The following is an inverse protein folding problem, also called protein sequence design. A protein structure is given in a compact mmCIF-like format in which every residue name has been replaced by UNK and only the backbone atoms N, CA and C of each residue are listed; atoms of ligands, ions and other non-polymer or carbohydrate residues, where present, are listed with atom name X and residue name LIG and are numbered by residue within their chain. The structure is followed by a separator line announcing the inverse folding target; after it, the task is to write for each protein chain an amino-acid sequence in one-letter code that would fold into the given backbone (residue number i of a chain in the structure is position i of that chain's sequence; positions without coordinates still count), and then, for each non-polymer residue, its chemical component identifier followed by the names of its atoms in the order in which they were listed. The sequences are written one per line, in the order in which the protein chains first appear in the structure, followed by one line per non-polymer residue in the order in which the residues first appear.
data_IF_631015340764
#
_entry.id   IF_631015340764
#
_cell.length_a   1.000
_cell.length_b   1.000
_cell.length_c   1.000
_cell.angle_alpha   90.00
_cell.angle_beta   90.00
_cell.angle_gamma   90.00
#
_symmetry.space_group_name_H-M   'P 1'
#
loop_
_entity.id
_entity.type
_entity.pdbx_description
1 polymer ?
#
# COMPACT_ATOMS: atom_id res chain seq x y z
N UNK A 1 -12.68 2.12 -50.76
CA UNK A 1 -12.29 0.85 -49.44
C UNK A 1 -10.59 1.16 -49.35
N UNK A 2 -10.50 1.96 -48.04
CA UNK A 2 -8.85 1.80 -48.28
C UNK A 2 -8.47 0.81 -47.82
N UNK A 3 -7.21 0.76 -48.88
CA UNK A 3 -5.54 -0.21 -48.70
C UNK A 3 -6.16 -0.82 -47.78
N UNK A 4 -5.29 -0.47 -46.80
CA UNK A 4 -5.16 -0.95 -45.64
C UNK A 4 -5.83 -2.14 -44.91
N UNK A 5 -7.34 -2.03 -44.71
CA UNK A 5 -8.17 -3.06 -44.62
C UNK A 5 -8.51 -4.33 -45.53
N UNK A 6 -7.61 -4.27 -46.57
CA UNK A 6 -7.11 -5.20 -47.44
C UNK A 6 -6.27 -6.23 -46.97
N UNK A 7 -5.70 -5.49 -46.45
CA UNK A 7 -4.53 -6.51 -45.43
C UNK A 7 -4.71 -7.49 -44.34
N UNK A 8 -4.34 -8.59 -44.55
CA UNK A 8 -4.93 -9.62 -43.06
C UNK A 8 -4.79 -8.85 -41.97
N UNK A 9 -5.62 -9.75 -40.61
CA UNK A 9 -5.41 -8.56 -38.92
C UNK A 9 -4.17 -8.66 -38.89
N UNK A 10 -3.02 -9.64 -38.76
CA UNK A 10 -2.00 -10.07 -38.47
C UNK A 10 -0.63 -8.84 -38.87
N UNK A 11 -1.16 -8.64 -40.23
CA UNK A 11 -0.31 -7.78 -40.86
C UNK A 11 -0.85 -6.09 -40.62
N UNK A 12 -1.76 -5.55 -40.26
CA UNK A 12 -2.51 -4.46 -39.64
C UNK A 12 -1.93 -4.34 -38.31
N UNK A 13 -2.18 -5.62 -37.50
CA UNK A 13 -1.30 -5.40 -35.64
C UNK A 13 -0.17 -4.76 -35.99
N UNK A 14 0.48 -5.62 -37.11
CA UNK A 14 2.24 -4.97 -36.92
C UNK A 14 2.34 -3.87 -37.38
N UNK A 15 1.29 -3.14 -37.91
CA UNK A 15 1.15 -1.86 -38.70
C UNK A 15 0.80 -1.07 -37.57
N UNK A 16 -0.02 -1.22 -37.04
CA UNK A 16 -0.59 -0.49 -35.54
C UNK A 16 0.27 -0.57 -34.63
N UNK A 17 1.19 -1.15 -34.24
CA UNK A 17 2.36 -2.01 -33.55
C UNK A 17 3.41 -0.79 -33.49
N UNK A 18 3.88 -0.28 -35.10
CA UNK A 18 4.61 0.79 -34.87
C UNK A 18 3.86 2.16 -34.15
N UNK A 19 3.07 2.36 -34.54
CA UNK A 19 2.55 3.63 -34.48
C UNK A 19 2.18 3.95 -32.47
N UNK A 20 1.73 2.77 -31.95
CA UNK A 20 1.56 2.97 -30.63
C UNK A 20 2.48 2.37 -29.55
N UNK A 21 3.31 1.55 -30.12
CA UNK A 21 5.04 0.99 -29.35
C UNK A 21 5.71 2.77 -28.70
N UNK A 22 6.06 2.58 -28.09
CA UNK A 22 6.99 3.52 -27.61
C UNK A 22 7.74 2.84 -26.81
N UNK A 23 9.30 3.73 -27.06
CA UNK A 23 10.30 2.74 -26.17
C UNK A 23 10.09 3.39 -24.96
N UNK A 24 10.10 2.04 -24.12
CA UNK A 24 10.17 2.33 -22.66
C UNK A 24 8.79 2.25 -22.33
N UNK A 25 7.71 2.39 -23.11
CA UNK A 25 6.11 2.78 -22.90
C UNK A 25 5.83 3.51 -22.18
N UNK A 26 4.66 3.53 -21.20
CA UNK A 26 3.79 4.17 -20.76
C UNK A 26 4.23 4.78 -18.95
N UNK A 27 3.75 5.72 -19.04
CA UNK A 27 4.35 6.57 -17.32
C UNK A 27 2.82 6.52 -16.55
N UNK A 28 2.54 6.58 -15.45
CA UNK A 28 1.62 7.11 -14.83
C UNK A 28 2.31 7.45 -13.13
N UNK A 29 2.99 8.96 -13.25
CA UNK A 29 3.03 9.91 -12.49
C UNK A 29 2.46 10.38 -11.86
N UNK A 30 2.83 11.44 -10.74
CA UNK A 30 1.61 12.29 -9.68
C UNK A 30 0.90 12.63 -10.67
N UNK A 31 1.01 13.53 -11.88
CA UNK A 31 0.18 14.39 -12.39
C UNK A 31 -0.71 13.56 -13.53
N UNK A 32 -0.14 13.09 -14.17
CA UNK A 32 -0.89 11.79 -14.71
C UNK A 32 -1.87 11.19 -14.12
N UNK A 33 -1.45 10.56 -12.94
CA UNK A 33 -2.76 9.76 -12.07
C UNK A 33 -3.58 10.49 -11.51
N UNK A 34 -3.59 12.39 -11.37
CA UNK A 34 -4.33 12.99 -11.09
C UNK A 34 -5.14 13.63 -12.09
N UNK A 35 -4.50 13.52 -13.33
CA UNK A 35 -5.70 13.23 -14.61
C UNK A 35 -6.45 12.12 -14.99
N UNK A 36 -6.29 11.01 -14.61
CA UNK A 36 -6.40 10.00 -14.61
C UNK A 36 -6.16 9.56 -16.06
N UNK A 37 -5.14 9.56 -16.42
CA UNK A 37 -4.24 9.90 -17.93
C UNK A 37 -2.85 8.83 -17.56
N UNK A 38 -2.93 7.94 -18.36
CA UNK A 38 -1.17 7.59 -18.56
C UNK A 38 -0.50 8.81 -19.85
N UNK A 39 1.00 9.16 -19.30
CA UNK A 39 2.00 9.34 -21.03
C UNK A 39 2.57 8.59 -21.05
N UNK A 40 3.51 9.11 -22.20
CA UNK A 40 5.10 8.62 -22.69
C UNK A 40 5.82 8.75 -21.30
N UNK A 41 6.85 7.72 -21.66
CA UNK A 41 7.65 7.78 -20.87
C UNK A 41 8.39 9.02 -20.78
N UNK A 42 9.11 9.68 -22.04
CA UNK A 42 9.62 10.89 -22.68
C UNK A 42 8.41 11.95 -22.10
N UNK A 43 7.61 11.97 -21.16
CA UNK A 43 6.51 12.98 -20.95
C UNK A 43 5.52 13.68 -21.61
N UNK A 44 5.58 13.05 -23.04
CA UNK A 44 4.73 13.39 -24.08
C UNK A 44 3.39 12.82 -23.88
N UNK A 45 2.19 13.30 -24.35
CA UNK A 45 0.66 12.62 -24.77
C UNK A 45 1.09 11.88 -25.36
N UNK A 46 0.31 10.19 -24.94
CA UNK A 46 0.37 9.02 -25.41
C UNK A 46 -0.42 9.60 -27.54
N UNK A 47 0.35 9.45 -28.42
CA UNK A 47 -0.23 9.78 -30.01
C UNK A 47 -1.77 8.98 -30.36
N UNK A 48 -2.57 9.01 -30.13
CA UNK A 48 -3.65 8.83 -30.16
C UNK A 48 -4.83 8.90 -31.48
N UNK A 49 -4.04 9.54 -32.45
CA UNK A 49 -4.25 9.81 -34.00
C UNK A 49 -4.69 8.99 -34.46
N UNK A 50 -3.79 7.78 -34.84
CA UNK A 50 -4.65 6.83 -35.71
C UNK A 50 -5.81 6.16 -34.95
N UNK A 51 -5.55 6.19 -33.54
CA UNK A 51 -6.96 5.63 -32.93
C UNK A 51 -8.34 6.29 -33.30
N UNK A 52 -7.92 7.91 -33.74
CA UNK A 52 -9.15 8.38 -34.19
C UNK A 52 -9.67 8.53 -35.94
N UNK A 53 -8.17 7.39 -36.43
CA UNK A 53 -8.63 7.85 -37.93
C UNK A 53 -10.38 7.07 -38.37
N UNK A 54 -10.65 5.83 -37.72
CA UNK A 54 -12.07 5.04 -37.97
C UNK A 54 -12.00 4.03 -36.90
N UNK A 55 -13.46 3.66 -36.57
CA UNK A 55 -14.06 2.96 -35.50
C UNK A 55 -13.04 1.41 -35.63
N UNK A 56 -13.26 0.77 -36.79
CA UNK A 56 -12.09 -0.49 -37.25
C UNK A 56 -10.51 -0.43 -36.58
N UNK A 57 -9.83 0.70 -36.65
CA UNK A 57 -8.58 1.20 -35.56
C UNK A 57 -9.23 0.97 -34.32
N UNK A 58 -9.88 1.83 -34.11
CA UNK A 58 -10.54 1.94 -32.60
C UNK A 58 -10.89 0.77 -31.80
N UNK A 59 -11.13 0.21 -32.38
CA UNK A 59 -11.74 -1.43 -31.94
C UNK A 59 -10.46 -2.39 -32.17
N UNK A 60 -9.75 -2.34 -33.04
CA UNK A 60 -8.70 -3.14 -32.86
C UNK A 60 -7.30 -2.86 -32.35
N UNK A 61 -7.08 -2.02 -31.84
CA UNK A 61 -6.20 -1.07 -31.44
C UNK A 61 -6.12 -0.71 -29.46
N UNK A 62 -7.11 0.10 -29.48
CA UNK A 62 -7.39 0.52 -28.10
C UNK A 62 -8.36 -0.23 -27.11
N UNK A 63 -9.52 -0.58 -28.30
CA UNK A 63 -10.55 -2.17 -27.10
C UNK A 63 -10.22 -3.28 -27.63
N UNK A 64 -9.36 -3.35 -28.12
CA UNK A 64 -8.35 -4.88 -28.83
C UNK A 64 -7.18 -4.71 -27.57
N UNK A 65 -6.82 -4.04 -26.68
CA UNK A 65 -5.94 -4.29 -25.62
C UNK A 65 -4.37 -3.89 -26.59
N UNK A 66 -4.10 -3.56 -27.76
CA UNK A 66 -3.04 -3.91 -28.46
C UNK A 66 -1.96 -2.99 -27.54
N UNK A 67 -2.29 -1.66 -27.09
CA UNK A 67 -1.32 -0.61 -26.44
C UNK A 67 -1.45 -1.32 -25.30
N UNK A 68 -2.15 -1.92 -24.67
CA UNK A 68 -1.94 -2.86 -23.55
C UNK A 68 -0.63 -4.04 -23.77
N UNK A 69 -0.72 -4.58 -24.44
CA UNK A 69 0.17 -5.81 -24.57
C UNK A 69 1.30 -5.03 -25.08
N UNK A 70 1.61 -4.43 -26.14
CA UNK A 70 2.83 -4.00 -26.41
C UNK A 70 3.72 -2.81 -25.58
N UNK A 71 3.07 -2.12 -24.75
CA UNK A 71 3.80 -1.22 -23.78
C UNK A 71 3.58 -1.75 -22.44
N UNK A 72 5.06 -1.78 -21.65
CA UNK A 72 4.89 -1.74 -20.89
C UNK A 72 4.50 -0.47 -19.66
N UNK A 73 3.45 -0.47 -18.57
CA UNK A 73 2.62 1.03 -17.58
C UNK A 73 3.95 0.96 -16.20
N UNK A 74 4.53 2.01 -16.98
CA UNK A 74 5.49 2.24 -14.95
C UNK A 74 4.70 3.38 -14.69
N UNK A 75 4.69 3.04 -13.11
CA UNK A 75 4.30 3.93 -12.02
C UNK A 75 5.02 4.39 -10.76
N UNK A 76 5.14 5.49 -10.61
CA UNK A 76 6.30 6.05 -9.47
C UNK A 76 5.19 6.51 -7.97
N UNK A 77 6.02 6.59 -7.48
CA UNK A 77 5.32 7.01 -6.08
C UNK A 77 4.90 8.35 -6.72
N UNK A 78 3.17 8.43 -5.64
CA UNK A 78 2.97 9.89 -6.14
C UNK A 78 2.63 10.98 -4.82
N UNK A 79 2.82 12.07 -5.18
CA UNK A 79 3.22 13.13 -4.25
C UNK A 79 2.57 14.66 -4.79
N UNK A 80 1.33 14.69 -3.96
CA UNK A 80 0.97 16.22 -4.40
C UNK A 80 0.93 17.24 -3.51
N UNK A 81 0.78 18.25 -2.57
CA UNK A 81 -0.09 18.61 -1.38
C UNK A 81 -0.80 17.92 -0.84
N UNK A 82 -1.93 17.77 -1.71
CA UNK A 82 -3.68 17.05 -1.33
C UNK A 82 -3.31 15.84 -1.28
N UNK A 83 -2.20 15.21 -2.06
CA UNK A 83 -2.57 13.59 -1.70
C UNK A 83 -1.22 13.23 -0.42
N UNK A 84 -0.39 14.17 -0.26
CA UNK A 84 0.17 14.35 0.74
C UNK A 84 -0.50 14.56 2.66
N UNK A 85 -1.57 15.73 2.22
CA UNK A 85 -1.94 15.60 3.75
C UNK A 85 -3.02 14.20 3.55
N UNK A 86 -3.42 13.70 2.82
CA UNK A 86 -4.31 12.42 2.63
C UNK A 86 -3.64 10.73 3.30
N UNK A 87 -2.37 11.29 2.74
CA UNK A 87 -1.40 9.91 3.00
C UNK A 87 -0.65 10.11 4.30
N UNK A 88 -0.95 11.62 4.82
CA UNK A 88 -0.54 11.41 6.29
C UNK A 88 -1.37 11.43 7.21
N UNK A 89 -2.96 11.65 6.81
CA UNK A 89 -3.83 11.37 7.89
C UNK A 89 -4.18 9.35 7.91
N UNK A 90 -4.04 8.86 6.74
CA UNK A 90 -3.82 7.33 6.45
C UNK A 90 -2.71 7.14 7.24
N UNK A 91 -1.47 7.23 7.46
CA UNK A 91 -0.42 6.86 8.06
C UNK A 91 -0.71 7.20 10.03
N UNK A 92 -1.00 8.25 9.91
CA UNK A 92 -1.77 8.82 11.72
C UNK A 92 -2.51 7.53 11.62
N UNK A 93 -3.68 7.46 11.11
CA UNK A 93 -4.71 6.58 11.50
C UNK A 93 -4.19 5.08 11.30
N UNK A 94 -3.29 4.41 10.46
CA UNK A 94 -2.54 3.18 10.84
C UNK A 94 -1.87 3.12 12.11
N UNK A 95 -0.54 4.03 12.35
CA UNK A 95 0.17 4.36 13.36
C UNK A 95 -0.16 4.54 14.34
N UNK A 96 -1.07 5.62 14.39
CA UNK A 96 -1.80 5.87 16.22
C UNK A 96 -2.54 5.32 16.52
N UNK A 97 -3.74 5.19 15.50
CA UNK A 97 -5.44 4.31 16.00
C UNK A 97 -5.03 2.65 15.66
N UNK A 98 -4.70 2.35 14.52
CA UNK A 98 -5.63 0.78 14.40
C UNK A 98 -4.39 -0.04 14.48
N UNK A 99 -2.99 0.11 14.26
CA UNK A 99 -2.38 -0.61 14.58
C UNK A 99 -2.30 -1.22 16.08
N UNK A 100 -1.40 0.05 17.17
CA UNK A 100 -2.10 0.39 18.07
C UNK A 100 -2.88 -0.45 19.37
N UNK A 101 -4.02 -0.56 18.57
CA UNK A 101 -5.37 -0.58 19.31
C UNK A 101 -5.74 -2.49 18.72
N UNK A 102 -5.30 -3.05 17.88
CA UNK A 102 -5.15 -4.51 16.95
C UNK A 102 -4.60 -5.19 18.14
N UNK A 103 -3.12 -4.51 18.68
CA UNK A 103 -2.22 -4.90 19.41
C UNK A 103 -2.02 -5.06 20.59
N UNK A 104 -3.23 -4.16 21.38
CA UNK A 104 -3.73 -4.31 22.73
C UNK A 104 -5.23 -5.60 22.50
N UNK A 105 -6.07 -4.99 21.74
CA UNK A 105 -6.82 -5.95 21.77
C UNK A 105 -6.52 -7.36 21.47
N UNK A 106 -4.98 -7.86 20.71
CA UNK A 106 -4.50 -9.38 21.18
C UNK A 106 -4.18 -9.10 22.52
N UNK A 107 -3.56 -8.66 23.30
CA UNK A 107 -3.25 -9.07 24.71
C UNK A 107 -4.56 -9.10 25.37
N UNK A 108 -5.92 -8.35 25.32
CA UNK A 108 -6.94 -8.81 25.76
C UNK A 108 -7.82 -10.23 25.64
N UNK A 109 -7.46 -10.81 24.35
CA UNK A 109 -8.10 -11.46 24.11
C UNK A 109 -7.47 -12.97 24.01
N UNK A 110 -6.06 -12.83 24.58
CA UNK A 110 -4.78 -13.79 24.42
C UNK A 110 -5.56 -15.22 25.63
N UNK A 111 -5.60 -14.45 26.54
CA UNK A 111 -6.32 -15.40 27.49
C UNK A 111 -7.68 -16.36 27.66
N UNK A 112 -8.48 -15.87 26.52
CA UNK A 112 -9.22 -16.20 26.52
C UNK A 112 -9.95 -17.21 25.10
N UNK A 113 -8.74 -17.22 24.32
CA UNK A 113 -8.70 -17.95 22.83
C UNK A 113 -8.59 -19.49 23.74
N UNK A 114 -9.66 -20.22 22.54
CA UNK A 114 -9.75 -22.04 23.02
C UNK A 114 -8.25 -22.31 22.65
N UNK A 115 -8.45 -23.34 23.19
CA UNK A 115 -6.83 -24.26 22.71
C UNK A 115 -7.08 -24.49 21.74
N UNK A 116 -7.69 -25.00 20.70
CA UNK A 116 -8.12 -25.18 19.56
C UNK A 116 -7.66 -24.03 18.28
N UNK A 117 -7.82 -23.15 18.77
CA UNK A 117 -7.79 -21.26 18.30
C UNK A 117 -5.68 -21.27 18.50
N UNK A 118 -6.03 -21.80 19.75
CA UNK A 118 -3.80 -21.42 19.46
C UNK A 118 -3.08 -22.61 19.06
N UNK A 119 -3.23 -23.92 18.84
CA UNK A 119 -3.02 -24.75 17.96
C UNK A 119 -2.98 -24.53 16.46
N UNK A 120 -4.40 -23.85 16.10
CA UNK A 120 -4.18 -23.11 14.83
C UNK A 120 -3.17 -22.39 14.28
N UNK A 121 -2.75 -21.13 15.44
CA UNK A 121 -2.47 -19.81 15.41
C UNK A 121 -0.80 -20.54 15.45
N UNK A 122 -0.34 -21.19 16.38
CA UNK A 122 1.15 -22.09 16.50
C UNK A 122 1.37 -22.94 15.10
N UNK A 123 0.95 -23.80 14.41
CA UNK A 123 0.68 -23.96 13.52
C UNK A 123 0.97 -23.25 11.60
N UNK A 124 0.12 -22.29 12.06
CA UNK A 124 0.36 -21.53 11.22
C UNK A 124 1.55 -20.24 11.36
N UNK A 125 1.60 -19.98 12.21
CA UNK A 125 3.27 -19.17 12.81
C UNK A 125 3.85 -19.92 13.75
N UNK A 126 4.80 -20.70 13.77
CA UNK A 126 5.27 -21.19 14.69
C UNK A 126 6.64 -20.43 15.82
N UNK A 127 7.05 -19.62 14.69
CA UNK A 127 7.84 -18.93 15.35
C UNK A 127 7.21 -18.09 16.34
N UNK A 128 6.01 -17.84 16.73
CA UNK A 128 5.31 -16.63 17.58
C UNK A 128 4.55 -17.74 18.57
N UNK A 129 4.94 -18.88 18.54
CA UNK A 129 4.24 -20.13 19.88
C UNK A 129 4.80 -19.64 20.98
N UNK A 130 5.77 -18.91 21.46
CA UNK A 130 6.03 -18.34 22.38
C UNK A 130 4.94 -17.14 22.99
N UNK A 131 5.13 -16.27 21.89
CA UNK A 131 3.81 -15.28 22.45
C UNK A 131 2.50 -16.01 22.93
N UNK A 132 2.38 -16.47 22.01
CA UNK A 132 0.58 -17.15 22.12
C UNK A 132 0.69 -17.86 23.52
N UNK A 133 1.81 -18.64 24.24
CA UNK A 133 1.92 -19.46 25.14
C UNK A 133 2.12 -18.10 26.14
N UNK A 134 3.15 -17.11 26.32
CA UNK A 134 2.82 -15.82 27.43
C UNK A 134 1.20 -15.27 27.35
N UNK A 135 0.56 -15.15 26.21
CA UNK A 135 -0.53 -14.57 26.07
C UNK A 135 -1.60 -15.14 26.75
N UNK A 136 -1.72 -16.92 26.64
CA UNK A 136 -2.39 -17.62 27.22
C UNK A 136 -2.22 -17.79 28.54
N UNK A 137 -1.53 -17.58 28.95
CA UNK A 137 -0.59 -17.59 30.75
C UNK A 137 -1.35 -16.63 31.24
N UNK A 138 -1.05 -15.01 30.81
CA UNK A 138 -1.09 -14.13 31.10
C UNK A 138 -2.67 -13.58 31.29
N UNK A 139 -3.01 -13.08 32.50
CA UNK A 139 -4.05 -12.48 32.82
C UNK A 139 -4.50 -11.18 32.27
N UNK A 140 -6.02 -11.11 31.56
CA UNK A 140 -6.17 -9.70 30.70
C UNK A 140 -5.53 -8.84 31.63
N UNK A 141 -4.96 -7.48 31.56
CA UNK A 141 -4.64 -6.35 32.12
C UNK A 141 -5.91 -5.49 32.53
N UNK A 142 -5.61 -5.73 34.13
CA UNK A 142 -6.95 -5.29 34.71
C UNK A 142 -7.03 -3.57 34.43
N UNK A 143 -6.60 -2.85 33.51
CA UNK A 143 -6.62 -1.49 33.17
C UNK A 143 -6.17 -1.44 32.07
N UNK A 144 -6.99 -1.66 30.86
CA UNK A 144 -7.06 -1.13 29.43
C UNK A 144 -8.12 0.42 29.27
N UNK A 145 -8.83 0.96 30.19
CA UNK A 145 -9.27 2.07 30.44
C UNK A 145 -8.52 3.50 29.69
N UNK A 146 -7.73 3.46 30.00
CA UNK A 146 -6.70 4.51 30.29
C UNK A 146 -5.94 4.85 28.98
N UNK A 147 -6.15 6.14 27.76
CA UNK A 147 -5.24 6.34 26.66
C UNK A 147 -4.11 6.52 26.75
N UNK A 148 -2.85 6.31 27.98
CA UNK A 148 -2.11 5.98 28.32
C UNK A 148 -0.75 4.97 28.16
N UNK A 149 -1.87 3.97 28.45
CA UNK A 149 -1.59 2.76 28.73
C UNK A 149 -1.29 1.68 27.41
N UNK A 150 -2.01 1.85 26.34
CA UNK A 150 -1.50 1.24 25.03
C UNK A 150 -0.29 1.77 24.78
N UNK A 151 0.17 2.68 25.23
CA UNK A 151 1.43 3.18 24.06
C UNK A 151 2.41 2.30 25.01
N UNK A 152 2.24 1.96 26.34
CA UNK A 152 3.37 1.20 26.66
C UNK A 152 3.25 -0.59 26.77
N UNK A 153 2.25 -0.64 26.05
CA UNK A 153 2.23 -1.94 25.67
C UNK A 153 2.96 -2.66 24.11
N UNK A 154 3.03 -1.51 23.37
CA UNK A 154 3.93 -1.67 22.26
C UNK A 154 4.52 -2.41 22.09
N UNK A 155 4.66 -3.46 20.97
CA UNK A 155 5.54 -4.80 20.76
C UNK A 155 6.97 -3.94 20.50
N UNK A 156 7.75 -4.61 21.36
CA UNK A 156 9.71 -3.69 21.52
C UNK A 156 9.83 -4.40 20.02
N UNK A 157 9.93 -4.24 18.77
CA UNK A 157 10.65 -4.55 17.79
C UNK A 157 9.78 -6.09 17.40
N UNK A 158 10.49 -6.16 15.80
CA UNK A 158 10.49 -7.41 15.38
C UNK A 158 11.82 -8.77 16.14
N UNK A 159 11.06 -9.64 16.50
CA UNK A 159 11.98 -10.64 17.12
C UNK A 159 12.66 -11.84 15.88
N UNK A 160 13.18 -10.88 15.47
CA UNK A 160 13.57 -11.22 13.73
C UNK A 160 12.56 -12.11 12.64
N UNK A 161 11.18 -11.92 12.89
CA UNK A 161 10.44 -12.34 11.86
C UNK A 161 10.02 -10.81 11.37
N UNK A 162 9.43 -11.12 10.11
CA UNK A 162 9.09 -9.92 8.71
C UNK A 162 8.02 -9.13 9.73
N UNK A 163 8.49 -7.71 9.72
CA UNK A 163 7.12 -7.39 10.58
C UNK A 163 5.46 -7.16 9.79
N UNK A 164 5.32 -7.54 8.59
CA UNK A 164 4.32 -8.23 7.86
C UNK A 164 3.57 -9.51 8.29
N UNK A 165 4.80 -10.56 8.38
CA UNK A 165 4.19 -11.85 9.28
C UNK A 165 3.11 -12.18 10.87
N UNK A 166 4.01 -10.80 11.73
CA UNK A 166 3.45 -10.54 13.09
C UNK A 166 1.89 -9.41 12.64
N UNK A 167 1.72 -8.55 11.88
CA UNK A 167 0.54 -8.05 11.56
C UNK A 167 -0.70 -9.19 11.15
N UNK A 168 -0.22 -9.82 10.34
CA UNK A 168 -1.30 -11.04 9.47
C UNK A 168 -1.47 -12.25 10.91
N UNK A 169 -0.37 -12.07 11.63
CA UNK A 169 -0.95 -13.38 12.89
C UNK A 169 -1.86 -12.35 13.88
N UNK A 170 -1.40 -11.28 14.15
CA UNK A 170 -2.57 -10.53 15.09
C UNK A 170 -4.24 -10.66 14.29
N UNK A 171 -4.29 -10.06 12.84
CA UNK A 171 -5.57 -10.04 12.60
C UNK A 171 -5.90 -11.67 12.72
N UNK A 172 -5.37 -12.44 12.51
CA UNK A 172 -5.57 -13.93 12.19
C UNK A 172 -6.20 -14.16 14.00
N UNK A 173 -5.63 -14.05 14.95
CA UNK A 173 -5.66 -14.39 15.90
C UNK A 173 -7.14 -13.44 16.47
N UNK A 174 -7.14 -12.22 15.89
CA UNK A 174 -8.69 -11.11 16.39
C UNK A 174 -9.80 -11.75 15.39
N UNK A 175 -9.53 -12.34 14.52
CA UNK A 175 -10.62 -13.43 13.50
C UNK A 175 -11.07 -14.10 14.72
N UNK A 176 -10.00 -15.51 14.99
CA UNK A 176 -10.37 -16.43 15.98
C UNK A 176 -10.83 -15.88 17.25
N UNK A 177 -10.69 -15.09 17.45
CA UNK A 177 -10.71 -14.31 19.34
C UNK A 177 -12.94 -14.02 18.78
N UNK A 178 -13.19 -13.53 17.46
CA UNK A 178 -14.42 -13.04 17.05
C UNK A 178 -15.72 -14.06 17.18
N UNK A 179 -14.85 -15.20 17.08
CA UNK A 179 -16.38 -16.37 16.59
C UNK A 179 -16.22 -16.85 18.24
N UNK A 180 -15.27 -16.92 19.00
CA UNK A 180 -15.49 -17.40 20.35
C UNK A 180 -16.26 -16.41 21.49
N UNK A 181 -17.28 -16.97 22.09
CA UNK A 181 -18.12 -16.19 22.94
C UNK A 181 -17.21 -15.27 23.99
N UNK A 182 -16.59 -15.68 24.70
CA UNK A 182 -15.66 -14.90 25.82
C UNK A 182 -14.66 -14.13 25.57
N UNK A 183 -13.95 -14.39 24.13
CA UNK A 183 -13.05 -13.49 23.16
C UNK A 183 -13.79 -12.11 22.72
N UNK A 184 -14.64 -12.86 22.31
CA UNK A 184 -15.65 -11.70 21.59
C UNK A 184 -16.21 -10.71 22.62
N UNK A 185 -16.72 -11.27 23.39
CA UNK A 185 -17.17 -10.19 24.56
C UNK A 185 -16.09 -8.96 24.90
N UNK A 186 -14.98 -10.00 25.58
CA UNK A 186 -13.88 -8.72 26.00
C UNK A 186 -12.97 -8.03 24.42
N UNK A 187 -13.11 -7.96 23.31
CA UNK A 187 -13.31 -7.50 22.02
C UNK A 187 -14.52 -6.03 22.16
N UNK A 188 -15.44 -6.51 22.15
CA UNK A 188 -16.60 -5.55 22.69
C UNK A 188 -16.65 -4.80 23.82
N UNK A 189 -16.48 -5.31 25.06
CA UNK A 189 -15.83 -4.37 25.85
C UNK A 189 -14.86 -3.38 25.63
N UNK A 190 -13.60 -3.88 25.07
CA UNK A 190 -12.72 -2.78 24.61
C UNK A 190 -12.95 -1.98 23.85
N UNK A 191 -13.81 -2.46 22.87
CA UNK A 191 -13.99 -1.17 21.64
C UNK A 191 -14.65 0.00 22.15
N UNK A 192 -16.34 -0.65 22.39
CA UNK A 192 -17.29 0.15 23.27
C UNK A 192 -16.60 0.98 24.53
N UNK A 193 -15.64 0.79 25.23
CA UNK A 193 -14.65 1.86 25.89
C UNK A 193 -14.23 3.27 25.29
N UNK A 194 -13.73 2.54 23.92
CA UNK A 194 -12.87 3.59 23.20
C UNK A 194 -13.29 4.37 21.82
N UNK A 195 -14.26 3.82 21.56
CA UNK A 195 -15.67 4.46 20.57
C UNK A 195 -15.80 5.81 21.08
N UNK A 196 -16.49 5.24 22.21
CA UNK A 196 -17.34 6.36 22.86
C UNK A 196 -17.05 7.46 23.34
N UNK A 197 -15.72 8.15 23.06
CA UNK A 197 -14.64 8.77 24.28
C UNK A 197 -14.02 9.72 23.05
N UNK A 198 -14.36 9.21 21.72
CA UNK A 198 -13.26 10.10 20.84
C UNK A 198 -14.40 10.38 19.32
N UNK A 199 -14.95 9.61 19.51
CA UNK A 199 -15.87 9.57 17.75
C UNK A 199 -17.17 9.18 17.68
N UNK A 200 -18.05 10.61 18.21
CA UNK A 200 -19.91 9.98 17.52
C UNK A 200 -19.52 10.20 15.89
N UNK A 201 -20.01 9.19 15.44
CA UNK A 201 -20.62 9.16 13.93
C UNK A 201 -21.65 8.02 14.12
N UNK A 202 -23.13 8.38 13.30
CA UNK A 202 -24.16 7.91 13.77
C UNK A 202 -24.33 6.88 12.06
N UNK A 203 -23.29 6.43 11.73
CA UNK A 203 -23.35 5.82 10.71
C UNK A 203 -22.55 5.05 10.47
N UNK A 204 -22.42 3.50 9.11
CA UNK A 204 -21.72 2.91 9.18
C UNK A 204 -20.38 3.07 8.44
N UNK A 205 -18.84 3.07 8.96
CA UNK A 205 -17.61 3.72 8.52
C UNK A 205 -17.28 3.64 7.23
N UNK A 206 -16.89 4.43 6.20
CA UNK A 206 -16.37 4.02 5.01
C UNK A 206 -14.25 4.20 5.90
N UNK A 207 -13.55 3.41 4.56
CA UNK A 207 -12.10 3.85 5.27
C UNK A 207 -11.74 5.14 4.32
N UNK A 208 -12.47 5.83 3.82
CA UNK A 208 -12.17 7.53 3.45
C UNK A 208 -12.89 8.39 4.98
N UNK A 209 -13.89 7.76 5.18
CA UNK A 209 -14.16 9.13 6.38
C UNK A 209 -13.49 9.57 7.58
N UNK A 210 -12.96 8.14 7.97
CA UNK A 210 -11.63 7.91 9.33
C UNK A 210 -10.73 8.48 8.98
N UNK A 211 -9.87 8.53 7.35
CA UNK A 211 -8.88 9.08 7.29
C UNK A 211 -9.16 10.64 7.32
N UNK A 212 -10.27 11.28 6.38
CA UNK A 212 -10.38 12.78 6.48
C UNK A 212 -11.26 13.14 8.38
N UNK A 213 -11.46 12.54 8.26
CA UNK A 213 -11.63 13.26 10.22
C UNK A 213 -10.29 13.73 11.37
N UNK A 214 -9.46 13.15 10.82
CA UNK A 214 -8.36 13.25 11.38
C UNK A 214 -6.93 14.74 10.78
N UNK A 215 -7.51 14.84 9.32
CA UNK A 215 -6.82 15.96 8.97
C UNK A 215 -7.15 17.18 9.78
N UNK A 216 -5.94 17.54 10.48
CA UNK A 216 -5.52 19.14 11.31
C UNK A 216 -4.53 19.28 9.72
N UNK A 217 -5.09 20.69 9.73
CA UNK A 217 -4.22 21.00 8.48
C UNK A 217 -2.90 22.10 8.88
N UNK A 218 -2.32 21.03 9.41
CA UNK A 218 -0.56 22.11 10.10
C UNK A 218 0.12 21.53 9.45
N UNK A 219 0.58 22.72 8.45
CA UNK A 219 1.63 22.72 7.89
C UNK A 219 2.98 21.66 8.27
N UNK A 220 2.84 20.55 7.89
CA UNK A 220 4.28 19.74 8.13
C UNK A 220 5.01 19.83 6.96
N UNK A 221 6.52 20.00 7.26
CA UNK A 221 7.44 20.10 6.48
C UNK A 221 7.81 18.44 5.95
N UNK A 222 7.29 17.38 6.20
CA UNK A 222 7.27 16.25 5.66
C UNK A 222 6.31 15.78 4.92
N UNK A 223 6.82 15.31 3.68
CA UNK A 223 6.71 14.78 2.41
C UNK A 223 5.96 13.51 2.38
N UNK A 224 4.27 13.13 2.51
CA UNK A 224 3.78 11.93 2.61
C UNK A 224 3.53 11.46 1.28
N UNK A 225 3.86 10.02 1.10
CA UNK A 225 3.76 9.59 -0.49
C UNK A 225 2.83 8.16 -0.15
N UNK A 226 1.74 8.16 -1.62
CA UNK A 226 1.44 6.78 -1.93
C UNK A 226 2.63 5.94 -2.77
N UNK A 227 2.97 4.83 -2.33
CA UNK A 227 3.19 3.70 -3.56
C UNK A 227 3.10 3.62 -4.89
N UNK A 228 3.66 3.36 -5.81
CA UNK A 228 3.41 2.89 -7.00
C UNK A 228 2.75 1.88 -7.20
N UNK A 229 2.76 0.55 -5.90
CA UNK A 229 1.72 -0.56 -6.01
C UNK A 229 0.30 0.30 -5.71
N UNK A 230 -0.20 0.89 -5.04
CA UNK A 230 -1.27 1.38 -4.79
C UNK A 230 -1.82 2.38 -5.88
N UNK A 231 -0.49 2.96 -6.48
CA UNK A 231 -0.99 3.85 -8.25
C UNK A 231 -1.58 2.74 -9.28
N UNK A 232 -0.51 1.72 -9.16
CA UNK A 232 -1.05 0.60 -10.17
C UNK A 232 -2.43 -0.49 -10.04
N UNK A 233 -2.56 -0.76 -8.74
CA UNK A 233 -3.99 -1.27 -8.34
C UNK A 233 -5.30 -0.15 -8.62
N UNK A 234 -5.00 1.03 -8.32
CA UNK A 234 -6.16 1.75 -8.41
C UNK A 234 -6.51 1.56 -9.99
N UNK A 235 -5.05 2.11 -10.71
CA UNK A 235 -5.29 1.95 -12.12
C UNK A 235 -5.85 0.84 -12.74
N UNK A 236 -5.43 -0.80 -12.30
CA UNK A 236 -6.17 -2.08 -12.37
C UNK A 236 -7.44 -2.31 -11.80
N UNK A 237 -7.70 -1.39 -11.37
CA UNK A 237 -9.63 -1.62 -10.89
C UNK A 237 -10.07 -0.85 -11.89
N UNK A 238 -10.07 0.24 -12.22
CA UNK A 238 -10.56 1.28 -13.22
C UNK A 238 -10.62 0.57 -14.70
N UNK A 239 -9.24 -0.01 -15.12
CA UNK A 239 -8.98 -0.87 -16.35
C UNK A 239 -10.76 -2.28 -16.25
N UNK A 240 -11.18 -2.15 -17.60
CA UNK A 240 -12.44 -2.98 -18.30
C UNK A 240 -11.69 -4.04 -17.41
N UNK A 241 -12.64 -4.91 -17.34
CA UNK A 241 -12.15 -6.61 -17.28
C UNK A 241 -12.03 -7.27 -18.83
N UNK A 242 -12.84 -6.78 -19.94
CA UNK A 242 -12.05 -7.15 -21.07
C UNK A 242 -10.69 -6.47 -21.60
N UNK A 243 -10.06 -5.82 -20.74
CA UNK A 243 -8.79 -5.04 -21.07
C UNK A 243 -7.88 -5.86 -20.35
N UNK A 244 -7.96 -6.13 -19.32
CA UNK A 244 -7.05 -6.53 -18.24
C UNK A 244 -6.14 -7.50 -18.53
N UNK A 245 -6.91 -9.07 -19.31
CA UNK A 245 -6.41 -10.02 -20.41
C UNK A 245 -4.98 -9.88 -21.47
N UNK A 246 -5.01 -8.30 -21.53
CA UNK A 246 -4.38 -7.70 -22.51
C UNK A 246 -2.92 -7.08 -22.05
N UNK A 247 -3.26 -6.74 -20.36
CA UNK A 247 -1.95 -6.11 -19.91
C UNK A 247 -0.81 -7.37 -19.70
N UNK A 248 0.61 -7.06 -20.30
CA UNK A 248 1.80 -7.72 -20.22
C UNK A 248 2.63 -7.29 -19.28
N UNK A 249 3.35 -6.06 -18.71
CA UNK A 249 4.05 -5.46 -17.86
C UNK A 249 3.49 -3.77 -17.57
N UNK A 250 3.95 -4.56 -16.08
CA UNK A 250 3.53 -3.15 -15.14
C UNK A 250 5.15 -3.39 -14.22
N UNK A 251 5.70 -2.27 -14.13
CA UNK A 251 6.73 -1.63 -13.65
C UNK A 251 6.52 -0.77 -12.50
N UNK A 252 6.59 -1.17 -11.17
CA UNK A 252 6.91 -0.05 -9.90
C UNK A 252 7.90 0.78 -9.52
N UNK A 253 7.88 1.65 -9.68
CA UNK A 253 9.10 2.67 -9.29
C UNK A 253 8.97 2.79 -8.13
N UNK A 254 9.38 2.41 -7.05
CA UNK A 254 9.40 2.74 -5.24
C UNK A 254 10.69 3.41 -4.99
N UNK A 255 10.56 5.15 -5.65
CA UNK A 255 11.72 5.68 -5.93
C UNK A 255 11.71 6.49 -4.46
N UNK A 256 10.92 6.56 -3.89
CA UNK A 256 10.24 7.37 -2.41
C UNK A 256 9.60 6.99 -1.08
N UNK A 257 9.99 6.87 0.15
CA UNK A 257 9.18 6.39 1.56
C UNK A 257 8.06 6.80 1.16
N UNK A 258 7.49 5.85 1.49
CA UNK A 258 5.46 6.04 1.10
C UNK A 258 5.23 5.40 2.69
N UNK A 259 3.78 5.75 2.59
CA UNK A 259 3.00 5.63 3.91
C UNK A 259 2.35 4.28 4.49
N UNK A 260 2.37 4.03 5.53
CA UNK A 260 1.99 2.62 5.85
C UNK A 260 3.13 1.79 5.99
N UNK A 261 2.87 0.60 5.56
CA UNK A 261 3.70 -0.67 5.26
C UNK A 261 4.27 -0.62 3.96
N UNK A 262 4.98 -0.20 3.34
CA UNK A 262 5.77 -0.53 2.10
C UNK A 262 5.97 -1.31 1.04
N UNK A 263 6.57 -2.59 2.29
CA UNK A 263 6.85 -4.16 2.30
C UNK A 263 5.46 -4.72 1.41
N UNK A 264 3.98 -4.32 2.12
CA UNK A 264 3.12 -5.28 2.13
C UNK A 264 2.40 -4.31 0.36
N UNK A 265 2.42 -3.46 0.29
CA UNK A 265 1.64 -3.07 -0.27
C UNK A 265 1.57 -3.87 -2.51
N UNK A 266 2.62 -4.34 -2.56
CA UNK A 266 2.71 -5.18 -3.76
C UNK A 266 1.41 -6.57 -3.55
N UNK A 267 1.25 -6.86 -2.32
CA UNK A 267 0.41 -8.31 -2.25
C UNK A 267 -0.89 -7.53 -2.98
N UNK A 268 -1.14 -6.48 -2.92
CA UNK A 268 -2.46 -6.30 -3.58
C UNK A 268 -2.61 -6.21 -5.09
N UNK A 269 -1.43 -6.67 -5.82
CA UNK A 269 -1.20 -7.26 -7.13
C UNK A 269 -1.97 -8.62 -7.21
N UNK A 270 -1.85 -9.20 -6.25
CA UNK A 270 -1.95 -10.63 -6.47
C UNK A 270 -2.99 -11.23 -7.50
N UNK A 271 -4.01 -10.37 -7.03
CA UNK A 271 -5.64 -11.41 -7.83
C UNK A 271 -5.20 -11.05 -9.64
N UNK A 272 -4.82 -9.38 -9.58
CA UNK A 272 -4.94 -9.39 -10.75
C UNK A 272 -3.79 -10.13 -11.55
N UNK A 273 -2.87 -10.42 -10.81
CA UNK A 273 -1.70 -11.55 -11.84
C UNK A 273 -2.31 -13.10 -11.83
N UNK A 274 -3.28 -13.15 -10.83
CA UNK A 274 -3.73 -14.72 -10.78
C UNK A 274 -4.85 -14.79 -12.13
N UNK A 275 -5.75 -13.56 -12.27
CA UNK A 275 -6.58 -13.36 -12.84
C UNK A 275 -6.41 -13.24 -14.57
N UNK A 276 -4.74 -13.23 -14.79
CA UNK A 276 -3.99 -12.66 -16.13
C UNK A 276 -2.47 -13.35 -16.02
N UNK A 277 -2.71 -14.66 -16.09
CA UNK A 277 -1.06 -15.17 -15.87
C UNK A 277 0.04 -14.96 -16.58
N UNK A 278 -0.25 -14.23 -18.07
CA UNK A 278 0.89 -13.36 -18.58
C UNK A 278 1.43 -11.72 -18.40
N UNK A 279 0.51 -11.29 -16.72
CA UNK A 279 0.94 -10.20 -16.44
C UNK A 279 2.32 -10.44 -16.18
N UNK A 280 3.06 -9.42 -16.13
CA UNK A 280 4.85 -9.55 -14.92
C UNK A 280 4.10 -8.21 -14.26
N UNK A 281 4.66 -8.46 -13.19
CA UNK A 281 4.97 -7.21 -12.09
C UNK A 281 6.51 -7.41 -11.88
N UNK A 282 7.06 -5.74 -12.31
CA UNK A 282 8.10 -5.40 -11.89
C UNK A 282 8.58 -4.14 -10.97
N UNK A 283 9.23 -4.63 -9.89
CA UNK A 283 9.43 -3.57 -8.30
C UNK A 283 11.02 -3.44 -8.37
N UNK A 284 10.90 -1.94 -8.90
CA UNK A 284 12.20 -1.70 -8.55
C UNK A 284 11.95 -0.58 -7.70
N UNK A 285 12.82 -0.90 -6.46
CA UNK A 285 12.96 -0.37 -5.59
C UNK A 285 13.89 0.33 -5.34
N UNK A 286 14.13 1.67 -4.36
CA UNK A 286 15.82 2.66 -3.76
C UNK A 286 15.63 2.33 -2.93
N UNK A 287 16.42 1.28 -2.42
CA UNK A 287 16.95 0.51 -1.00
C UNK A 287 17.24 1.69 -0.12
N UNK A 288 18.44 2.98 -0.74
CA UNK A 288 18.73 3.71 0.99
C UNK A 288 17.53 4.37 1.07
N UNK A 289 16.55 5.19 -0.18
CA UNK A 289 15.33 5.86 0.94
C UNK A 289 14.36 5.45 1.26
N UNK A 290 14.41 3.91 0.49
CA UNK A 290 13.07 3.13 1.39
C UNK A 290 13.55 1.69 2.54
N UNK A 291 14.38 1.64 2.48
CA UNK A 291 14.78 0.25 3.26
C UNK A 291 15.84 0.74 4.01
N UNK A 292 16.76 0.97 3.87
CA UNK A 292 17.82 1.35 4.93
C UNK A 292 17.52 2.64 6.10
N UNK A 293 16.84 3.36 5.37
CA UNK A 293 16.67 4.53 6.35
C UNK A 293 15.43 3.98 7.39
N UNK A 294 15.72 2.54 7.32
CA UNK A 294 13.89 2.16 8.43
C UNK A 294 14.06 2.16 10.13
N UNK A 295 15.19 2.06 10.57
CA UNK A 295 15.77 2.11 11.73
C UNK A 295 16.02 3.42 12.46
N UNK A 296 15.47 4.10 11.62
CA UNK A 296 15.89 6.09 12.30
C UNK A 296 14.61 6.28 11.87
N UNK A 297 14.01 7.44 13.35
CA UNK A 297 12.76 7.79 13.41
C UNK A 297 12.09 8.31 12.22
N UNK A 298 11.15 8.18 11.90
CA UNK A 298 10.47 8.91 10.84
C UNK A 298 11.23 10.11 10.73
N UNK A 299 10.64 11.02 11.88
CA UNK A 299 11.23 12.01 12.11
C UNK A 299 13.03 12.08 11.79
N UNK A 300 13.80 11.34 12.17
CA UNK A 300 15.27 11.75 11.94
C UNK A 300 15.44 11.48 10.35
N UNK A 301 14.64 10.21 9.89
CA UNK A 301 15.01 10.63 8.05
C UNK A 301 14.92 11.83 7.88
N UNK A 302 13.52 12.03 8.18
CA UNK A 302 13.56 13.31 7.32
C UNK A 302 13.72 14.75 7.98
N UNK A 303 14.93 14.74 8.43
CA UNK A 303 15.31 15.72 9.10
C UNK A 303 16.58 15.84 8.66
N UNK A 304 17.20 14.30 8.26
CA UNK A 304 18.33 14.12 6.73
C UNK A 304 17.86 14.23 5.69
N UNK A 305 16.77 14.17 4.72
CA UNK A 305 16.74 14.41 3.59
C UNK A 305 16.05 16.03 3.48
N UNK A 306 15.75 16.66 4.89
CA UNK A 306 15.98 18.36 4.96
C UNK A 306 17.58 18.75 4.88
N UNK A 307 18.39 18.41 5.15
CA UNK A 307 19.46 18.55 5.56
C UNK A 307 20.54 18.07 3.95
N UNK A 308 19.81 17.46 3.23
CA UNK A 308 20.50 17.18 1.81
C UNK A 308 20.01 18.22 0.95
N UNK A 309 18.92 18.96 1.35
CA UNK A 309 18.32 20.12 0.47
C UNK A 309 18.63 21.26 1.02
N UNK A 310 19.50 21.66 1.97
CA UNK A 310 19.69 22.71 2.42
C UNK A 310 20.88 22.65 2.72
N UNK A 311 22.29 21.59 1.87
CA UNK A 311 23.49 21.57 2.02
C UNK A 311 24.54 21.47 2.99
N UNK A 312 23.79 21.22 4.51
CA UNK A 312 24.31 21.69 5.62
C UNK A 312 24.78 20.36 6.15
N UNK A 313 25.42 19.66 5.57
CA UNK A 313 26.23 18.22 5.65
C UNK A 313 27.92 18.40 5.65
N UNK A 314 28.55 19.42 5.39
CA UNK A 314 29.80 19.72 5.53
C UNK A 314 30.02 20.05 7.11
N UNK A 315 31.11 19.73 7.53
CA UNK A 315 31.60 19.91 8.84
C UNK A 315 30.87 19.11 10.32
N UNK A 316 31.40 18.10 10.81
CA UNK A 316 30.27 17.20 11.88
C UNK A 316 31.25 16.38 12.45
N UNK A 317 32.23 15.75 11.60
CA UNK A 317 32.84 14.25 12.11
C UNK A 317 34.24 15.08 13.43
N UNK A 318 33.37 15.51 14.67
CA UNK A 318 34.54 15.12 16.00
C UNK A 318 34.76 13.72 16.06
N UNK A 319 36.05 13.62 15.96
CA UNK A 319 36.37 12.29 16.18
C UNK A 319 36.21 11.99 18.15
N UNK A 320 36.16 10.73 18.55
CA UNK A 320 36.01 10.87 19.65
C UNK A 320 37.29 10.85 21.08
N UNK A 321 37.39 11.69 21.71
CA UNK A 321 38.75 12.03 22.80
C UNK A 321 38.81 10.58 23.80
N UNK A 322 39.96 10.01 24.10
CA UNK A 322 40.06 8.95 24.70
C UNK A 322 39.47 8.58 25.82
#
# INVERSE_FOLDING_TARGET
MSHLFRLPRELREIIYGYYITVDGGYLCDTDAFVAGRLKRIDGQPIDIALIYTCKTIAEETDRGGLAMRLNAISFTTLYSPDLSTLAKAFQQLMNDGLEPLRDAMLKCVGYHLSESSILQLKGGYPYLAPVLDRLKSEEPPARLGHERSYRTYRRNGPYGEVPSTYREFVKDALRLAAEEPEASRAIRDFVGAKMTGAYRADGPWTHFEIVNARSEARSDPVKYRFSAAAAAIYFLKSVPCTLRPHLRKIILLEDAKCVSNPESHARGLIPFCQDNPLLRVERRVKLWTNVFLTGITYDAYLEWQCAQQTGQYEEGVRTPTR
#
